data_IF_307556639478
#
_entry.id   IF_307556639478
#
_cell.length_a   1.000
_cell.length_b   1.000
_cell.length_c   1.000
_cell.angle_alpha   90.00
_cell.angle_beta   90.00
_cell.angle_gamma   90.00
#
_symmetry.space_group_name_H-M   'P 1'
#
loop_
_entity.id
_entity.type
_entity.pdbx_description
1 polymer ?
#
# COMPACT_ATOMS: atom_id res chain seq x y z
N UNK A 1 -21.85 -33.29 2.11
CA UNK A 1 -21.23 -33.77 0.88
C UNK A 1 -20.94 -32.19 -0.30
N UNK A 2 -19.97 -31.22 -0.62
CA UNK A 2 -20.05 -30.69 -0.96
C UNK A 2 -18.58 -30.67 -1.53
N UNK A 3 -18.96 -30.53 -2.92
CA UNK A 3 -17.72 -30.26 -4.06
C UNK A 3 -16.63 -29.10 -4.18
N UNK A 4 -15.63 -29.48 -3.95
CA UNK A 4 -13.89 -28.37 -4.07
C UNK A 4 -14.37 -27.86 -5.58
N UNK A 5 -14.32 -26.97 -5.96
CA UNK A 5 -13.77 -26.58 -7.20
C UNK A 5 -12.41 -26.44 -7.03
N UNK A 6 -11.88 -26.83 -7.86
CA UNK A 6 -10.29 -26.26 -8.14
C UNK A 6 -10.44 -25.57 -9.02
N UNK A 7 -9.69 -24.18 -8.22
CA UNK A 7 -9.08 -23.18 -8.96
C UNK A 7 -7.53 -23.36 -9.84
N UNK A 8 -7.13 -23.43 -10.74
CA UNK A 8 -5.80 -23.71 -11.31
C UNK A 8 -4.92 -21.84 -10.95
N UNK A 9 -3.89 -22.72 -10.72
CA UNK A 9 -2.97 -21.79 -10.58
C UNK A 9 -2.44 -21.03 -12.04
N UNK A 10 -2.61 -19.49 -11.69
CA UNK A 10 -1.67 -18.48 -12.70
C UNK A 10 -0.63 -18.47 -12.42
N UNK A 11 0.94 -19.32 -13.17
CA UNK A 11 2.01 -18.56 -12.51
C UNK A 11 2.63 -18.05 -13.66
N UNK A 12 3.19 -16.37 -12.79
CA UNK A 12 3.41 -15.34 -12.41
C UNK A 12 4.84 -15.59 -12.69
N UNK A 13 5.71 -15.21 -13.83
CA UNK A 13 6.73 -15.33 -13.98
C UNK A 13 7.30 -13.84 -13.23
N UNK A 14 8.41 -13.68 -12.48
CA UNK A 14 8.85 -12.24 -12.02
C UNK A 14 9.65 -11.98 -13.29
N UNK A 15 8.86 -10.36 -14.00
CA UNK A 15 9.76 -9.68 -14.95
C UNK A 15 11.31 -9.03 -13.70
N UNK A 16 12.76 -9.63 -14.31
CA UNK A 16 13.34 -9.35 -13.84
C UNK A 16 13.47 -7.69 -14.24
N UNK A 17 13.07 -6.41 -13.33
CA UNK A 17 13.46 -5.20 -13.77
C UNK A 17 15.07 -5.03 -13.61
N UNK A 18 15.39 -4.85 -14.79
CA UNK A 18 16.83 -4.35 -14.42
C UNK A 18 16.99 -2.98 -14.32
N UNK A 19 17.88 -2.04 -13.36
CA UNK A 19 18.23 -0.92 -12.66
C UNK A 19 18.65 -0.65 -14.29
N UNK A 20 18.28 0.56 -15.19
CA UNK A 20 19.30 1.52 -15.97
C UNK A 20 20.32 2.13 -15.21
N UNK A 21 21.68 1.61 -15.65
CA UNK A 21 22.47 2.63 -15.73
C UNK A 21 23.24 3.70 -15.86
N UNK A 22 22.64 5.07 -14.80
CA UNK A 22 23.12 6.33 -15.39
C UNK A 22 24.57 6.52 -15.40
N UNK A 23 25.17 6.44 -16.64
CA UNK A 23 26.41 6.90 -17.20
C UNK A 23 26.31 8.51 -17.08
N UNK A 24 26.99 8.69 -16.56
CA UNK A 24 27.30 10.33 -17.11
C UNK A 24 28.21 11.06 -18.48
N UNK A 25 26.47 11.70 -19.28
CA UNK A 25 27.31 11.84 -20.83
C UNK A 25 27.09 13.31 -20.53
N UNK A 26 28.47 13.40 -19.91
CA UNK A 26 29.46 15.23 -20.45
C UNK A 26 29.51 15.20 -21.92
N UNK A 27 28.76 16.48 -22.41
CA UNK A 27 29.23 17.24 -24.05
C UNK A 27 27.52 16.97 -24.47
N UNK A 28 27.19 17.76 -25.43
CA UNK A 28 27.86 18.73 -26.22
C UNK A 28 26.98 19.68 -26.20
N UNK A 29 27.45 20.82 -26.02
CA UNK A 29 27.09 22.20 -26.64
C UNK A 29 26.56 22.40 -27.72
N UNK A 30 25.91 22.39 -28.80
CA UNK A 30 25.64 22.86 -29.94
C UNK A 30 25.09 24.50 -30.09
N UNK A 31 25.64 25.42 -30.26
CA UNK A 31 25.72 26.59 -31.37
C UNK A 31 24.99 26.23 -32.42
N UNK A 32 22.94 26.62 -32.34
CA UNK A 32 22.32 26.61 -33.24
C UNK A 32 22.62 28.45 -33.34
N UNK A 33 23.29 28.84 -34.53
CA UNK A 33 23.55 29.89 -35.54
C UNK A 33 22.14 29.89 -36.14
N UNK A 34 21.21 31.14 -35.80
CA UNK A 34 19.74 31.21 -36.33
C UNK A 34 20.18 32.73 -37.52
N UNK A 35 20.16 32.19 -38.32
CA UNK A 35 19.94 33.52 -39.91
C UNK A 35 19.25 34.62 -39.76
N UNK A 36 19.67 35.51 -39.76
CA UNK A 36 18.98 36.49 -39.60
C UNK A 36 18.59 36.87 -40.96
N UNK A 37 17.23 36.87 -41.81
CA UNK A 37 16.98 37.89 -42.49
C UNK A 37 15.10 38.06 -42.88
N UNK A 38 15.62 39.08 -42.38
CA UNK A 38 13.86 39.67 -42.37
C UNK A 38 13.82 41.07 -42.77
N UNK A 39 13.88 41.35 -44.17
CA UNK A 39 13.98 42.51 -44.98
C UNK A 39 12.40 42.97 -45.40
N UNK A 40 12.30 43.75 -44.96
CA UNK A 40 11.00 44.81 -45.64
C UNK A 40 9.61 44.35 -46.25
N UNK A 41 8.38 44.34 -45.47
CA UNK A 41 7.05 44.64 -45.95
C UNK A 41 6.61 45.83 -44.94
N UNK A 42 6.68 46.80 -44.94
CA UNK A 42 6.25 48.29 -44.30
C UNK A 42 4.87 48.11 -45.24
N UNK A 43 3.80 48.35 -44.38
CA UNK A 43 2.87 48.27 -44.33
C UNK A 43 1.63 47.35 -43.65
N UNK A 44 0.36 48.05 -42.98
CA UNK A 44 -0.11 46.95 -42.52
C UNK A 44 -0.28 45.75 -41.33
N UNK A 45 0.62 45.46 -41.28
CA UNK A 45 1.32 44.32 -39.76
C UNK A 45 0.44 44.86 -38.68
N UNK A 46 0.35 46.25 -38.44
CA UNK A 46 0.25 46.70 -36.73
C UNK A 46 -1.27 45.79 -36.42
N UNK A 47 -2.56 45.50 -37.25
CA UNK A 47 -3.28 45.31 -36.83
C UNK A 47 -3.66 43.69 -36.92
N UNK A 48 -3.25 43.10 -37.67
CA UNK A 48 -2.70 41.67 -37.68
C UNK A 48 -1.76 41.12 -36.25
N UNK A 49 -1.09 42.06 -35.69
CA UNK A 49 -0.06 41.47 -34.80
C UNK A 49 -1.47 41.69 -33.19
N UNK A 50 -2.12 43.02 -33.20
CA UNK A 50 -2.87 42.80 -32.35
C UNK A 50 -4.29 42.06 -32.07
N UNK A 51 -4.77 41.97 -33.46
CA UNK A 51 -5.59 40.24 -33.59
C UNK A 51 -4.77 39.35 -32.90
N UNK A 52 -3.95 38.45 -33.69
CA UNK A 52 -3.21 37.49 -32.69
C UNK A 52 -3.04 37.28 -31.64
N UNK A 53 -2.68 38.64 -30.96
CA UNK A 53 -2.31 38.85 -29.80
C UNK A 53 -3.60 38.92 -28.89
N UNK A 54 -4.80 39.43 -29.38
CA UNK A 54 -6.21 39.32 -28.59
C UNK A 54 -6.33 37.40 -28.95
N UNK A 55 -6.23 36.94 -29.95
CA UNK A 55 -6.87 35.66 -30.09
C UNK A 55 -6.06 34.67 -29.57
N UNK A 56 -4.65 34.88 -29.01
CA UNK A 56 -4.03 34.33 -28.04
C UNK A 56 -4.24 34.13 -26.76
N UNK A 57 -4.66 36.01 -25.94
CA UNK A 57 -4.92 35.89 -24.78
C UNK A 57 -6.48 35.41 -24.36
N UNK A 58 -7.60 35.22 -25.69
CA UNK A 58 -8.28 34.28 -25.57
C UNK A 58 -8.43 33.43 -25.38
N UNK A 59 -7.65 32.43 -26.45
CA UNK A 59 -7.65 31.24 -26.46
C UNK A 59 -6.89 30.50 -24.79
N UNK A 60 -6.22 31.23 -24.49
CA UNK A 60 -5.25 30.86 -23.33
C UNK A 60 -6.52 31.01 -21.99
N UNK A 61 -7.62 32.33 -21.92
CA UNK A 61 -8.37 32.19 -20.69
C UNK A 61 -9.68 31.55 -21.17
N UNK A 62 -9.75 31.08 -22.41
CA UNK A 62 -10.93 29.84 -22.39
C UNK A 62 -10.00 28.52 -22.03
N UNK A 63 -8.77 28.30 -22.44
CA UNK A 63 -8.13 26.99 -21.72
C UNK A 63 -8.27 26.39 -20.43
N UNK A 64 -8.02 27.88 -19.35
CA UNK A 64 -8.00 27.71 -17.93
C UNK A 64 -9.44 27.16 -17.52
N UNK A 65 -10.40 27.54 -17.76
CA UNK A 65 -11.80 26.83 -17.52
C UNK A 65 -11.91 25.39 -17.72
N UNK A 66 -11.55 24.82 -18.10
CA UNK A 66 -11.86 23.19 -18.41
C UNK A 66 -10.72 22.32 -17.67
N UNK A 67 -9.61 22.97 -17.17
CA UNK A 67 -8.69 22.54 -16.00
C UNK A 67 -9.59 21.92 -14.77
N UNK A 68 -10.61 22.59 -14.17
CA UNK A 68 -10.59 23.00 -12.59
C UNK A 68 -11.17 21.32 -12.21
N UNK A 69 -11.85 21.13 -13.34
CA UNK A 69 -13.07 19.88 -13.24
C UNK A 69 -12.12 18.03 -13.17
N UNK A 70 -10.94 18.24 -13.81
CA UNK A 70 -10.22 17.12 -13.55
C UNK A 70 -9.48 16.88 -12.21
N UNK A 71 -9.26 18.15 -11.77
CA UNK A 71 -8.10 18.58 -10.98
C UNK A 71 -8.46 18.04 -9.53
N UNK A 72 -9.69 18.32 -9.52
CA UNK A 72 -11.14 18.07 -8.24
C UNK A 72 -10.69 16.73 -7.69
N UNK A 73 -10.99 15.68 -8.93
CA UNK A 73 -10.93 14.27 -8.52
C UNK A 73 -9.87 13.73 -8.15
N UNK A 74 -8.46 13.94 -8.68
CA UNK A 74 -7.50 13.68 -7.92
C UNK A 74 -7.06 14.04 -6.52
N UNK A 75 -7.41 15.33 -6.63
CA UNK A 75 -7.07 15.91 -4.72
C UNK A 75 -7.67 14.68 -3.47
N UNK A 76 -9.39 14.84 -4.34
CA UNK A 76 -10.10 13.96 -3.24
C UNK A 76 -9.62 12.28 -3.39
N UNK A 77 -9.33 11.81 -4.40
CA UNK A 77 -9.03 10.49 -4.14
C UNK A 77 -7.63 10.13 -3.70
N UNK A 78 -6.50 11.42 -3.54
CA UNK A 78 -5.43 11.08 -2.87
C UNK A 78 -5.63 11.24 -0.88
N UNK A 79 -6.53 12.49 -1.11
CA UNK A 79 -6.55 12.97 -0.15
C UNK A 79 -7.42 11.87 0.74
N UNK A 80 -8.41 11.48 0.47
CA UNK A 80 -9.51 10.25 1.15
C UNK A 80 -8.53 8.99 1.24
N UNK A 81 -7.41 8.54 -0.03
CA UNK A 81 -6.38 7.15 0.03
C UNK A 81 -5.75 7.99 1.43
N UNK A 82 -5.29 8.99 1.92
CA UNK A 82 -4.40 9.28 2.70
C UNK A 82 -4.93 9.11 4.02
N UNK A 83 -6.26 9.74 4.36
CA UNK A 83 -6.86 9.67 5.34
C UNK A 83 -7.63 8.19 6.02
N UNK A 84 -7.64 7.53 5.18
CA UNK A 84 -7.77 6.18 5.33
C UNK A 84 -6.46 5.62 5.55
N UNK A 85 -5.34 5.27 4.92
CA UNK A 85 -4.53 5.16 5.54
C UNK A 85 -3.83 5.48 7.23
N UNK A 86 -4.25 6.62 7.24
CA UNK A 86 -3.71 7.58 8.27
C UNK A 86 -4.77 6.79 9.56
N UNK A 87 -5.66 7.18 9.02
CA UNK A 87 -6.90 6.67 10.21
C UNK A 87 -6.82 4.92 10.43
N UNK A 88 -6.21 3.73 9.59
CA UNK A 88 -5.72 2.47 9.91
C UNK A 88 -4.60 2.08 10.43
N UNK A 89 -3.61 3.58 10.49
CA UNK A 89 -2.05 2.98 10.74
C UNK A 89 -2.16 3.01 12.33
N UNK A 90 -3.34 3.37 13.13
CA UNK A 90 -3.57 2.83 14.55
C UNK A 90 -4.10 1.22 15.08
N UNK A 91 -4.66 0.83 14.55
CA UNK A 91 -4.81 -0.78 14.67
C UNK A 91 -3.98 -1.48 14.19
N UNK A 92 -3.27 -0.89 12.84
CA UNK A 92 -2.31 -1.51 12.46
C UNK A 92 -1.16 -2.16 12.94
N UNK A 93 -0.53 -1.03 13.64
CA UNK A 93 0.32 -0.88 14.55
C UNK A 93 0.18 -1.39 15.95
N UNK A 94 -1.25 -1.83 15.95
CA UNK A 94 -1.61 -2.50 17.59
C UNK A 94 -1.44 -4.16 17.51
N UNK A 95 -1.80 -4.46 16.08
CA UNK A 95 -1.47 -5.64 15.08
C UNK A 95 0.17 -5.99 15.69
N UNK A 96 0.82 -5.23 14.97
CA UNK A 96 1.96 -5.87 14.67
C UNK A 96 3.05 -5.77 15.97
N UNK A 97 2.72 -4.66 16.92
CA UNK A 97 3.03 -4.78 18.16
C UNK A 97 2.63 -6.30 19.17
N UNK A 98 1.43 -6.83 18.86
CA UNK A 98 1.09 -7.72 19.27
C UNK A 98 1.56 -9.43 18.74
N UNK A 99 1.86 -9.44 17.05
CA UNK A 99 2.78 -10.11 16.58
C UNK A 99 4.02 -10.37 17.09
N UNK A 100 4.90 -8.78 16.99
CA UNK A 100 5.87 -8.50 17.52
C UNK A 100 6.34 -9.12 19.08
N UNK A 101 5.28 -8.93 20.12
CA UNK A 101 5.65 -9.50 21.41
C UNK A 101 5.52 -10.58 21.32
N UNK A 102 4.09 -11.55 20.35
CA UNK A 102 4.30 -13.28 20.49
C UNK A 102 5.89 -13.88 19.69
N UNK A 103 6.53 -13.14 19.16
CA UNK A 103 7.61 -13.35 18.27
C UNK A 103 8.29 -13.73 19.79
N UNK A 104 8.52 -12.13 20.29
CA UNK A 104 9.99 -12.26 21.21
C UNK A 104 9.56 -13.13 22.01
N UNK A 105 8.25 -13.37 23.24
CA UNK A 105 7.98 -14.42 23.99
C UNK A 105 8.03 -16.10 23.56
N UNK A 106 7.64 -16.41 21.99
CA UNK A 106 7.63 -17.80 21.82
C UNK A 106 9.45 -18.19 21.31
N UNK A 107 10.04 -16.99 20.55
CA UNK A 107 10.77 -17.43 20.01
C UNK A 107 12.16 -17.46 20.60
N UNK A 108 12.25 -15.84 21.32
CA UNK A 108 13.28 -15.68 22.02
C UNK A 108 13.76 -15.91 22.88
N UNK A 109 14.74 -16.75 23.49
CA UNK A 109 14.85 -16.80 25.52
C UNK A 109 15.57 -15.73 25.69
N UNK A 110 15.39 -15.24 26.81
CA UNK A 110 15.83 -14.87 27.72
C UNK A 110 15.50 -13.08 27.17
N UNK A 111 14.18 -12.60 26.47
CA UNK A 111 13.37 -11.58 26.12
C UNK A 111 14.30 -10.35 26.76
N UNK A 112 14.44 -10.14 28.16
CA UNK A 112 15.09 -9.32 28.92
C UNK A 112 15.86 -8.10 28.83
N UNK A 113 16.65 -8.73 27.77
CA UNK A 113 17.27 -7.59 26.98
C UNK A 113 16.88 -7.14 25.62
N UNK A 114 15.69 -7.46 25.21
CA UNK A 114 15.52 -7.40 24.34
C UNK A 114 15.31 -6.61 23.50
N UNK A 115 15.49 -5.81 21.74
CA UNK A 115 15.64 -5.02 21.08
C UNK A 115 14.05 -4.61 21.32
N UNK A 116 13.69 -3.72 20.92
CA UNK A 116 12.30 -2.86 20.92
C UNK A 116 11.51 -4.01 20.04
N UNK A 117 10.61 -4.83 20.34
CA UNK A 117 9.89 -6.05 19.61
C UNK A 117 9.47 -5.52 18.01
N UNK A 118 8.96 -4.65 17.94
CA UNK A 118 8.29 -4.12 16.84
C UNK A 118 9.88 -3.93 15.84
N UNK A 119 10.80 -3.39 16.25
CA UNK A 119 11.85 -3.49 15.55
C UNK A 119 12.34 -4.36 14.85
N UNK A 120 11.92 -5.87 14.96
CA UNK A 120 12.04 -7.01 14.51
C UNK A 120 11.11 -7.23 13.00
N UNK A 121 9.71 -6.36 13.68
CA UNK A 121 8.96 -6.31 12.30
C UNK A 121 9.27 -5.28 11.18
N UNK A 122 10.63 -4.32 11.74
CA UNK A 122 10.65 -3.33 10.32
C UNK A 122 10.40 -3.33 8.86
N UNK A 123 11.12 -4.90 8.26
CA UNK A 123 10.82 -5.17 6.81
C UNK A 123 9.44 -5.11 6.30
N UNK A 124 8.72 -5.64 7.34
CA UNK A 124 7.21 -5.84 6.89
C UNK A 124 6.43 -4.71 6.96
N UNK A 125 6.78 -3.19 8.10
CA UNK A 125 6.49 -1.98 8.21
C UNK A 125 6.67 -1.03 6.87
N UNK A 126 8.23 -2.22 6.24
CA UNK A 126 8.20 -0.70 4.82
C UNK A 126 8.18 -1.28 4.00
N UNK A 127 7.51 -2.59 4.10
CA UNK A 127 6.81 -2.86 2.41
C UNK A 127 5.17 -2.73 2.62
N UNK A 128 4.84 -2.51 3.58
CA UNK A 128 3.14 -2.03 3.91
C UNK A 128 3.27 -0.58 3.36
N UNK A 129 4.43 0.01 3.90
CA UNK A 129 4.12 1.77 3.59
C UNK A 129 4.39 1.85 2.14
N UNK A 130 5.34 0.89 1.94
CA UNK A 130 5.35 1.29 0.22
C UNK A 130 4.36 0.33 -0.80
N UNK A 131 3.75 -0.31 -0.41
CA UNK A 131 2.22 -0.96 -1.00
C UNK A 131 0.72 -0.51 -1.32
N UNK A 132 1.33 0.48 0.14
CA UNK A 132 -0.32 0.88 1.15
C UNK A 132 -1.33 1.56 0.27
N UNK A 133 -0.06 2.55 -0.20
CA UNK A 133 -1.01 3.98 -0.99
C UNK A 133 -1.74 3.52 -2.41
N UNK A 134 -1.21 2.29 -3.05
CA UNK A 134 -1.33 1.92 -4.50
C UNK A 134 -2.74 1.17 -4.52
N UNK A 135 -2.05 0.56 -3.55
CA UNK A 135 -3.54 -0.87 -3.20
C UNK A 135 -4.85 -0.07 -2.72
N UNK A 136 -4.50 0.73 -1.79
CA UNK A 136 -5.90 1.04 -1.47
C UNK A 136 -6.37 2.18 -2.38
N UNK A 137 -5.89 3.18 -3.11
CA UNK A 137 -6.28 3.79 -4.56
C UNK A 137 -6.99 2.89 -5.11
N UNK A 138 -6.52 1.91 -5.81
CA UNK A 138 -6.83 0.94 -6.89
C UNK A 138 -8.39 0.13 -6.30
N UNK A 139 -8.78 -0.05 -4.93
CA UNK A 139 -9.30 -1.17 -4.49
C UNK A 139 -10.35 -0.40 -4.54
N UNK A 140 -10.56 1.18 -3.88
CA UNK A 140 -11.48 2.14 -3.25
C UNK A 140 -12.09 2.40 -4.89
N UNK A 141 -10.89 3.29 -5.26
CA UNK A 141 -11.91 4.02 -6.45
C UNK A 141 -11.99 3.16 -7.77
N UNK A 142 -10.90 2.61 -8.58
CA UNK A 142 -11.24 2.36 -9.69
C UNK A 142 -11.73 0.66 -9.49
N UNK A 143 -11.55 0.51 -8.21
CA UNK A 143 -12.41 -0.83 -7.93
C UNK A 143 -13.68 -0.66 -7.45
N UNK A 144 -14.13 0.62 -7.06
CA UNK A 144 -15.75 0.16 -6.66
C UNK A 144 -16.74 1.62 -6.82
N UNK A 145 -15.63 3.13 -6.69
CA UNK A 145 -15.83 4.31 -6.54
C UNK A 145 -15.39 4.94 -7.75
N UNK A 146 -16.33 5.29 -8.93
CA UNK A 146 -15.77 5.72 -10.27
C UNK A 146 -15.91 7.21 -10.41
N UNK A 147 -14.99 7.61 -10.67
CA UNK A 147 -14.82 9.78 -10.65
C UNK A 147 -16.30 9.87 -11.46
N UNK A 148 -16.93 9.43 -12.83
CA UNK A 148 -18.21 9.54 -13.11
C UNK A 148 -18.77 8.61 -12.86
N UNK A 149 -20.24 8.60 -13.30
CA UNK A 149 -21.61 7.67 -13.08
C UNK A 149 -21.58 7.09 -14.32
N UNK A 150 -20.50 6.85 -15.33
CA UNK A 150 -20.23 6.34 -16.32
C UNK A 150 -20.45 4.49 -16.10
N UNK A 151 -20.62 3.55 -16.72
CA UNK A 151 -20.15 2.35 -16.85
C UNK A 151 -19.09 2.14 -17.45
N UNK A 152 -18.49 1.38 -16.23
CA UNK A 152 -16.90 1.02 -16.81
C UNK A 152 -16.68 0.64 -18.13
N UNK A 153 -17.74 -0.47 -18.49
CA UNK A 153 -17.84 -1.27 -19.64
C UNK A 153 -17.79 0.13 -20.90
N UNK A 154 -19.03 0.54 -20.78
CA UNK A 154 -19.45 1.62 -21.63
C UNK A 154 -19.11 2.52 -21.79
N UNK A 155 -18.77 3.18 -21.27
CA UNK A 155 -18.40 4.81 -20.94
C UNK A 155 -19.74 5.58 -20.84
N UNK A 156 -20.82 5.37 -21.00
CA UNK A 156 -22.43 5.77 -21.27
C UNK A 156 -22.67 5.91 -19.87
N UNK A 157 -23.22 7.28 -19.36
CA UNK A 157 -24.23 7.16 -18.49
C UNK A 157 -25.35 6.48 -18.23
N UNK A 158 -26.01 5.49 -17.38
CA UNK A 158 -26.96 4.82 -17.10
C UNK A 158 -28.23 6.05 -16.89
N UNK A 159 -29.52 5.62 -17.64
CA UNK A 159 -30.45 6.34 -17.23
C UNK A 159 -30.90 5.96 -15.69
N UNK A 160 -31.32 6.90 -14.93
CA UNK A 160 -31.34 6.75 -13.97
C UNK A 160 -30.44 7.46 -12.87
N UNK A 161 -29.24 8.24 -12.78
CA UNK A 161 -28.15 8.80 -12.56
C UNK A 161 -28.22 10.10 -12.59
N UNK A 162 -28.76 10.77 -11.85
CA UNK A 162 -27.95 10.86 -10.16
C UNK A 162 -28.58 10.52 -9.13
N UNK A 163 -29.49 9.05 -9.01
CA UNK A 163 -30.30 8.46 -8.15
C UNK A 163 -29.26 7.82 -7.09
N UNK A 164 -28.86 7.58 -6.17
CA UNK A 164 -27.58 7.53 -5.09
C UNK A 164 -27.86 6.00 -5.53
N UNK A 165 -29.06 5.16 -5.86
CA UNK A 165 -29.46 3.49 -5.62
C UNK A 165 -29.02 2.99 -7.44
N UNK A 166 -28.69 3.94 -8.21
CA UNK A 166 -28.09 3.62 -9.72
C UNK A 166 -27.13 2.58 -9.12
N UNK A 167 -26.71 1.56 -10.64
CA UNK A 167 -26.10 0.26 -10.69
C UNK A 167 -24.75 0.84 -10.56
N UNK A 168 -24.23 1.37 -11.25
CA UNK A 168 -22.96 2.29 -11.59
C UNK A 168 -22.77 3.51 -9.98
N UNK A 169 -21.89 2.85 -9.44
CA UNK A 169 -21.70 3.87 -8.23
C UNK A 169 -20.45 5.45 -8.44
N UNK A 170 -21.18 5.87 -8.61
CA UNK A 170 -20.33 7.29 -8.35
C UNK A 170 -19.20 7.92 -7.58
N UNK A 171 -17.87 8.47 -8.09
CA UNK A 171 -17.09 8.40 -6.92
C UNK A 171 -17.48 9.64 -5.90
N UNK A 172 -18.77 10.36 -6.44
CA UNK A 172 -18.89 11.94 -6.12
C UNK A 172 -18.53 11.78 -4.14
N UNK A 173 -18.10 12.50 -3.62
CA UNK A 173 -18.43 13.00 -1.99
C UNK A 173 -19.90 13.19 -1.93
N UNK A 174 -20.89 12.64 -2.33
CA UNK A 174 -22.43 12.91 -1.66
C UNK A 174 -22.35 11.29 -1.78
N UNK A 175 -21.68 10.39 -2.76
CA UNK A 175 -22.14 8.88 -3.06
C UNK A 175 -21.14 7.93 -1.86
N UNK A 176 -19.81 8.39 -2.01
CA UNK A 176 -19.21 7.82 -0.59
C UNK A 176 -19.77 8.19 0.77
N UNK A 177 -20.19 9.11 0.88
CA UNK A 177 -21.01 9.59 2.13
C UNK A 177 -22.25 8.63 2.14
N UNK A 178 -22.95 8.44 1.18
CA UNK A 178 -24.04 7.80 1.27
C UNK A 178 -23.54 5.90 1.30
N UNK A 179 -22.78 5.72 0.63
CA UNK A 179 -22.31 4.22 0.89
C UNK A 179 -21.13 3.87 1.93
N UNK A 180 -21.17 4.68 2.74
CA UNK A 180 -19.98 5.10 3.55
C UNK A 180 -19.28 3.29 4.59
N UNK A 181 -20.42 3.12 5.12
CA UNK A 181 -20.38 1.71 5.49
C UNK A 181 -19.50 0.71 4.60
N UNK A 182 -20.00 0.31 2.77
CA UNK A 182 -18.98 -0.20 2.44
C UNK A 182 -17.96 0.22 2.02
N UNK A 183 -17.31 1.38 1.91
CA UNK A 183 -16.59 2.22 1.65
C UNK A 183 -15.28 1.62 2.41
N UNK A 184 -15.75 2.22 4.18
CA UNK A 184 -14.71 1.48 5.42
C UNK A 184 -14.48 0.11 5.02
N UNK A 185 -15.43 -1.05 4.36
CA UNK A 185 -15.45 -2.36 4.47
C UNK A 185 -14.14 -2.49 3.54
N UNK A 186 -14.10 -1.66 2.43
CA UNK A 186 -13.24 -1.83 1.36
C UNK A 186 -12.18 -1.79 1.49
N UNK A 187 -11.86 -0.85 2.55
CA UNK A 187 -10.56 -0.48 3.00
C UNK A 187 -9.71 -1.17 3.72
N UNK A 188 -10.70 -1.57 4.91
CA UNK A 188 -10.20 -2.38 5.67
C UNK A 188 -9.75 -4.02 5.11
N UNK A 189 -10.65 -4.23 4.08
CA UNK A 189 -10.54 -5.66 3.53
C UNK A 189 -9.09 -5.57 2.62
N UNK A 190 -8.74 -4.74 1.89
CA UNK A 190 -7.63 -3.88 1.52
C UNK A 190 -6.56 -4.35 2.74
N UNK A 191 -6.65 -3.23 3.37
CA UNK A 191 -5.31 -3.43 4.64
C UNK A 191 -5.14 -4.77 5.23
N UNK A 192 -6.46 -5.53 5.35
CA UNK A 192 -6.13 -7.04 6.09
C UNK A 192 -5.19 -7.89 5.07
N UNK A 193 -5.86 -7.60 3.78
CA UNK A 193 -5.21 -8.31 2.30
C UNK A 193 -3.92 -7.89 2.37
N UNK A 194 -3.76 -7.05 2.03
CA UNK A 194 -1.90 -6.16 2.11
C UNK A 194 -0.99 -6.95 3.17
N UNK A 195 -1.84 -7.09 4.74
CA UNK A 195 -0.84 -7.62 5.53
C UNK A 195 -0.86 -8.83 5.46
N UNK A 196 -1.91 -9.41 4.97
CA UNK A 196 -1.47 -10.94 4.80
C UNK A 196 -0.50 -10.95 3.95
N UNK A 197 -0.17 -10.79 2.39
CA UNK A 197 0.21 -10.63 1.64
C UNK A 197 1.68 -10.55 1.48
N UNK A 198 2.33 -9.49 2.85
CA UNK A 198 3.35 -9.32 3.00
C UNK A 198 3.78 -9.97 4.42
N UNK A 199 3.28 -10.69 4.64
CA UNK A 199 3.63 -11.65 5.89
C UNK A 199 3.49 -13.16 5.19
N UNK A 200 2.87 -13.58 3.99
CA UNK A 200 3.35 -14.58 3.30
C UNK A 200 4.50 -15.49 3.41
N UNK A 201 5.10 -16.75 4.07
CA UNK A 201 6.27 -17.09 4.20
C UNK A 201 7.10 -17.12 2.76
N UNK A 202 6.89 -17.00 1.61
CA UNK A 202 7.49 -16.80 0.02
C UNK A 202 7.38 -15.47 -0.35
N UNK A 203 7.08 -14.63 0.71
CA UNK A 203 7.23 -12.34 0.50
C UNK A 203 8.85 -12.22 0.80
N UNK A 204 9.24 -11.19 0.44
CA UNK A 204 10.32 -11.01 1.04
C UNK A 204 10.70 -10.14 1.92
N UNK A 205 9.79 -9.63 2.66
CA UNK A 205 9.78 -8.79 4.12
C UNK A 205 9.55 -10.34 4.98
N UNK A 206 8.83 -11.67 4.66
CA UNK A 206 9.01 -12.28 5.69
C UNK A 206 10.01 -12.78 5.96
N UNK A 207 10.86 -12.92 4.79
CA UNK A 207 12.17 -13.87 4.81
C UNK A 207 13.31 -13.05 5.62
N UNK A 208 13.49 -11.59 5.57
CA UNK A 208 13.77 -10.72 6.03
C UNK A 208 13.80 -10.77 7.83
N UNK A 209 12.67 -10.97 8.19
CA UNK A 209 12.00 -11.25 9.55
C UNK A 209 12.37 -12.25 9.81
N UNK A 210 12.49 -13.44 9.42
CA UNK A 210 12.78 -14.58 9.70
C UNK A 210 14.34 -14.41 9.80
N UNK A 211 15.12 -14.53 9.41
CA UNK A 211 16.69 -13.96 9.43
C UNK A 211 16.67 -13.01 10.61
N UNK A 212 16.06 -12.00 10.69
CA UNK A 212 16.19 -11.06 11.77
C UNK A 212 15.76 -12.10 13.28
N UNK A 213 14.72 -12.70 13.06
CA UNK A 213 14.82 -13.84 14.21
C UNK A 213 15.66 -14.56 14.57
N UNK A 214 16.31 -15.19 13.66
CA UNK A 214 16.75 -16.39 13.87
C UNK A 214 18.43 -15.82 14.25
N UNK A 215 18.94 -14.11 13.43
CA UNK A 215 20.29 -13.86 14.64
C UNK A 215 19.86 -13.03 15.68
N UNK A 216 18.78 -12.95 16.26
CA UNK A 216 18.38 -12.35 17.59
C UNK A 216 18.67 -13.79 18.31
N UNK A 217 18.18 -14.63 18.06
CA UNK A 217 17.78 -16.00 18.62
C UNK A 217 19.50 -16.68 18.97
N UNK A 218 20.52 -16.77 17.83
CA UNK A 218 21.94 -16.94 18.11
C UNK A 218 22.74 -15.96 18.92
N UNK A 219 22.27 -14.53 18.80
CA UNK A 219 23.15 -13.78 19.43
C UNK A 219 22.83 -13.90 21.06
N UNK A 220 21.22 -14.31 21.30
CA UNK A 220 21.34 -14.44 22.85
C UNK A 220 21.71 -15.73 23.56
N UNK A 221 22.31 -16.68 22.98
CA UNK A 221 23.16 -17.50 23.20
C UNK A 221 24.83 -17.03 23.61
N UNK A 222 25.07 -17.02 22.79
CA UNK A 222 26.55 -16.29 22.79
C UNK A 222 26.51 -15.51 24.09
N UNK A 223 26.24 -14.54 24.80
CA UNK A 223 26.39 -14.21 25.86
C UNK A 223 26.16 -15.17 27.13
N UNK A 224 25.85 -16.44 27.11
CA UNK A 224 25.45 -17.70 28.29
C UNK A 224 26.98 -17.93 28.36
N UNK A 225 28.26 -18.02 27.96
CA UNK A 225 29.15 -18.58 27.77
C UNK A 225 29.95 -18.50 28.89
N UNK A 226 29.65 -18.98 30.09
CA UNK A 226 30.81 -18.84 30.96
C UNK A 226 32.24 -19.04 30.54
N UNK A 227 32.97 -19.12 31.06
CA UNK A 227 34.84 -19.06 30.65
C UNK A 227 34.95 -20.81 30.44
N UNK A 228 35.19 -21.36 29.49
CA UNK A 228 35.42 -22.69 29.68
C UNK A 228 36.41 -22.84 30.60
N UNK A 229 36.09 -23.96 31.21
CA UNK A 229 36.66 -24.68 32.14
C UNK A 229 37.42 -25.54 31.13
N UNK A 230 38.88 -26.00 31.00
CA UNK A 230 39.47 -26.79 30.26
C UNK A 230 39.19 -28.09 30.06
N UNK A 231 38.32 -28.54 29.14
CA UNK A 231 38.10 -29.67 28.56
C UNK A 231 38.53 -30.34 27.36
N UNK A 232 39.94 -30.95 27.39
CA UNK A 232 40.67 -31.48 26.76
C UNK A 232 40.37 -32.46 26.22
N UNK A 233 39.34 -32.98 25.18
CA UNK A 233 39.32 -34.41 24.56
C UNK A 233 38.18 -33.82 23.22
N UNK A 234 38.71 -35.07 21.85
CA UNK A 234 38.28 -35.86 21.34
C UNK A 234 36.88 -35.05 20.40
N UNK A 235 36.79 -35.49 19.00
CA UNK A 235 36.21 -35.74 17.76
C UNK A 235 34.54 -35.64 18.37
N UNK A 236 33.67 -34.88 18.08
CA UNK A 236 32.06 -34.95 18.18
C UNK A 236 31.71 -33.66 17.21
N UNK A 237 31.81 -33.65 15.81
CA UNK A 237 31.92 -32.53 14.96
C UNK A 237 30.40 -33.24 14.00
N UNK A 238 29.48 -33.68 13.82
CA UNK A 238 28.91 -34.80 13.29
C UNK A 238 27.46 -34.16 13.74
N UNK A 239 27.18 -34.35 15.10
CA UNK A 239 25.95 -33.83 15.75
C UNK A 239 25.44 -32.77 15.90
N UNK A 240 25.59 -31.62 15.55
CA UNK A 240 25.59 -30.78 15.39
C UNK A 240 24.49 -29.73 14.43
N UNK A 241 24.84 -30.46 13.20
CA UNK A 241 24.18 -30.16 12.06
C UNK A 241 22.76 -30.45 12.42
N UNK A 242 22.21 -31.75 12.57
CA UNK A 242 20.90 -31.90 12.45
C UNK A 242 19.94 -31.08 13.59
N UNK A 243 20.73 -31.01 14.75
CA UNK A 243 19.43 -30.09 15.98
C UNK A 243 19.78 -28.49 15.46
N UNK A 244 20.92 -28.14 14.54
CA UNK A 244 20.58 -26.66 13.85
C UNK A 244 19.51 -26.66 12.39
N UNK A 245 19.43 -27.58 11.93
CA UNK A 245 18.19 -27.72 11.09
C UNK A 245 16.87 -27.76 11.43
N UNK A 246 16.20 -28.76 12.63
CA UNK A 246 15.24 -28.59 13.71
C UNK A 246 14.95 -27.59 13.85
N UNK A 247 16.04 -26.97 14.55
CA UNK A 247 15.97 -25.29 14.89
C UNK A 247 15.21 -24.31 14.06
N UNK A 248 16.13 -24.29 12.75
CA UNK A 248 15.29 -23.25 12.19
C UNK A 248 14.09 -23.98 11.37
N UNK A 249 13.70 -24.80 11.21
CA UNK A 249 12.27 -24.96 11.14
C UNK A 249 11.59 -24.82 11.77
N UNK A 250 11.64 -24.87 13.26
CA UNK A 250 10.41 -24.47 14.27
C UNK A 250 10.22 -23.12 14.32
N UNK A 251 11.57 -21.97 14.10
CA UNK A 251 11.45 -20.99 13.75
C UNK A 251 10.17 -20.47 12.68
N UNK A 252 10.34 -21.17 11.64
CA UNK A 252 9.93 -21.09 10.41
C UNK A 252 8.17 -21.43 10.81
N UNK A 253 7.89 -22.28 11.18
CA UNK A 253 6.48 -22.80 11.74
C UNK A 253 5.79 -21.80 12.96
N UNK A 254 6.48 -21.10 13.72
CA UNK A 254 6.08 -20.60 14.36
C UNK A 254 5.91 -19.00 13.89
N UNK A 255 7.10 -18.72 12.63
CA UNK A 255 6.04 -17.06 12.40
C UNK A 255 5.47 -17.58 11.45
N UNK A 256 4.97 -18.72 10.80
CA UNK A 256 4.17 -18.82 9.79
C UNK A 256 2.77 -18.81 10.68
N UNK A 257 2.71 -19.71 11.73
CA UNK A 257 1.42 -19.69 12.92
C UNK A 257 1.01 -18.40 13.05
N UNK A 258 2.14 -17.55 13.56
CA UNK A 258 1.94 -16.51 14.18
C UNK A 258 1.51 -15.09 12.98
N UNK A 259 2.09 -15.52 11.70
CA UNK A 259 1.76 -14.10 11.07
C UNK A 259 0.21 -15.09 9.67
N UNK A 260 0.03 -16.37 9.98
CA UNK A 260 -1.01 -16.48 9.38
C UNK A 260 -2.15 -16.21 10.21
N UNK A 261 -2.02 -15.63 11.72
CA UNK A 261 -3.11 -14.54 12.31
C UNK A 261 -3.11 -13.25 12.00
N UNK A 262 -2.70 -12.88 11.26
CA UNK A 262 -2.07 -10.99 10.73
C UNK A 262 -3.79 -10.53 10.84
N UNK A 263 -4.28 -11.01 9.99
CA UNK A 263 -5.73 -10.69 9.36
C UNK A 263 -7.00 -11.24 10.45
N UNK A 264 -6.92 -12.18 11.58
CA UNK A 264 -7.52 -12.04 12.17
C UNK A 264 -7.27 -11.34 14.18
N UNK A 265 -5.74 -11.24 14.09
CA UNK A 265 -5.55 -10.06 14.81
C UNK A 265 -6.12 -8.17 14.02
N UNK A 266 -5.93 -7.88 12.98
CA UNK A 266 -6.79 -6.45 13.18
C UNK A 266 -8.04 -6.89 13.24
N UNK A 267 -8.74 -7.55 12.34
CA UNK A 267 -10.47 -7.60 12.56
C UNK A 267 -10.85 -7.54 14.11
N UNK A 268 -10.10 -8.27 15.36
CA UNK A 268 -10.29 -8.06 16.26
C UNK A 268 -10.14 -6.61 16.86
N UNK A 269 -9.14 -6.40 16.32
CA UNK A 269 -8.49 -5.06 16.93
C UNK A 269 -9.58 -3.85 16.11
N UNK A 270 -10.29 -4.08 15.36
CA UNK A 270 -11.39 -3.33 14.86
C UNK A 270 -12.91 -3.70 15.66
N UNK A 271 -12.81 -4.89 16.24
CA UNK A 271 -14.22 -4.74 16.88
C UNK A 271 -15.30 -6.29 16.07
N UNK A 272 -14.16 -6.97 15.57
CA UNK A 272 -14.69 -8.41 15.04
C UNK A 272 -14.90 -8.37 13.64
N UNK A 273 -15.17 -9.80 13.42
CA UNK A 273 -15.87 -10.41 11.75
C UNK A 273 -17.12 -10.51 12.02
N UNK A 274 -17.98 -9.70 11.87
CA UNK A 274 -19.43 -10.08 11.73
C UNK A 274 -19.50 -10.43 10.06
N UNK A 275 -19.76 -11.52 9.45
CA UNK A 275 -20.42 -12.37 8.82
C UNK A 275 -21.59 -11.71 8.15
N UNK A 276 -22.27 -10.18 8.85
CA UNK A 276 -23.69 -9.98 7.92
C UNK A 276 -22.89 -8.57 7.10
N UNK A 277 -23.79 -8.67 6.59
CA UNK A 277 -23.74 -7.67 4.80
C UNK A 277 -24.44 -6.65 5.80
N UNK A 278 -24.57 -6.17 6.57
CA UNK A 278 -25.11 -5.18 7.19
C UNK A 278 -24.79 -3.84 7.68
N UNK A 279 -23.30 -3.55 7.09
CA UNK A 279 -22.41 -2.26 7.69
C UNK A 279 -21.82 -2.01 9.08
N UNK A 280 -22.33 -3.11 9.93
CA UNK A 280 -22.08 -2.61 11.58
C UNK A 280 -20.57 -3.65 11.99
N UNK A 281 -20.11 -3.82 11.08
CA UNK A 281 -19.08 -5.13 11.53
C UNK A 281 -17.43 -4.70 11.56
N UNK A 282 -17.42 -3.53 11.93
CA UNK A 282 -16.08 -2.92 12.50
C UNK A 282 -16.10 -1.66 13.41
N UNK A 283 -16.67 -1.58 14.70
CA UNK A 283 -17.06 -0.56 15.64
C UNK A 283 -16.18 0.47 16.05
N UNK A 284 -14.61 -0.36 15.84
CA UNK A 284 -13.46 0.18 16.95
C UNK A 284 -13.01 0.90 15.78
N UNK A 285 -12.85 0.72 14.28
CA UNK A 285 -12.28 1.26 13.19
C UNK A 285 -13.34 1.96 12.39
N UNK A 286 -14.31 3.06 12.81
CA UNK A 286 -15.62 3.57 12.60
C UNK A 286 -15.36 5.36 12.94
N UNK A 287 -14.63 5.61 11.74
CA UNK A 287 -14.80 7.31 11.69
C UNK A 287 -15.77 8.15 11.34
N UNK A 288 -17.05 7.48 11.02
CA UNK A 288 -18.12 7.95 10.56
C UNK A 288 -18.25 9.59 10.17
N UNK A 289 -19.04 9.82 11.58
CA UNK A 289 -19.07 11.59 11.54
C UNK A 289 -18.44 12.38 10.84
N UNK A 290 -16.78 12.35 11.25
CA UNK A 290 -15.65 13.44 10.96
C UNK A 290 -15.32 12.94 9.87
N UNK A 291 -15.03 11.94 9.84
CA UNK A 291 -14.42 11.07 7.68
C UNK A 291 -15.74 11.54 7.32
N UNK A 292 -16.87 11.31 7.25
CA UNK A 292 -18.08 12.06 6.17
C UNK A 292 -18.19 13.67 5.81
N UNK A 293 -17.89 14.45 7.09
CA UNK A 293 -17.36 16.18 7.40
C UNK A 293 -16.51 16.23 6.04
N UNK A 294 -15.14 15.25 6.48
CA UNK A 294 -14.17 15.27 5.45
C UNK A 294 -14.54 15.79 3.86
N UNK A 295 -14.84 14.25 3.99
CA UNK A 295 -15.40 13.64 2.30
C UNK A 295 -16.14 14.72 1.42
N UNK A 296 -17.59 15.45 2.42
CA UNK A 296 -18.22 16.55 2.07
C UNK A 296 -17.04 18.23 1.17
N UNK A 297 -16.20 18.16 2.53
CA UNK A 297 -15.43 19.27 2.03
C UNK A 297 -14.44 19.58 0.18
N UNK A 298 -14.57 18.42 -0.15
CA UNK A 298 -14.52 17.99 -1.52
C UNK A 298 -15.29 18.77 -2.45
N UNK A 299 -14.82 19.50 -3.04
CA UNK A 299 -16.10 20.00 -4.06
C UNK A 299 -16.59 18.81 -5.30
#
# INVERSE_FOLDING_TARGET
>A
MLKRSSLKNATHTPSTLELPDTKDDKNQASKFDLFATARYFGGTYSGLLLMYRIFCILAVALSSQLLQVSACEGECISGLTNALLGNFSRPLNIALEKMAGTIVTRLIPNSEYARDPISLLSPIISSYNKRAYDTMEQAVFPGYFHGKCQDPTTGIDPPGCPNPDCPVRCGTPGSIVHFYGKFIKIAFATTAELIGEITEPDASSYKLVEKSVKDAISNSKARRSYPPFIFRGSKLLSGNQRRLSTRNDHVKDELNDIFGQAKSILADICGGVSASDHGKDLPNCRWEQRFKQYILSFP
#
